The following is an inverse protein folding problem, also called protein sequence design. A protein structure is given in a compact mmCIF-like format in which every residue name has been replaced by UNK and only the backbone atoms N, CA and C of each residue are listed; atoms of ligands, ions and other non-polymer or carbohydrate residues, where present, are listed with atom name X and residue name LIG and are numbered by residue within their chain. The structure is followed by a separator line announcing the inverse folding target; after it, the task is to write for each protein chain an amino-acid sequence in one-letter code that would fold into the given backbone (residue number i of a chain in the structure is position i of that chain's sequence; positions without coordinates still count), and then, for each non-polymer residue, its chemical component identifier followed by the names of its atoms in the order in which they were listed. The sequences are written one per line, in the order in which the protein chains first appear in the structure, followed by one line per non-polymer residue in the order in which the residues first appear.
data_IF_621093934019
#
_entry.id   IF_621093934019
#
_cell.length_a   1.000
_cell.length_b   1.000
_cell.length_c   1.000
_cell.angle_alpha   90.00
_cell.angle_beta   90.00
_cell.angle_gamma   90.00
#
_symmetry.space_group_name_H-M   'P 1'
#
loop_
_entity.id
_entity.type
_entity.pdbx_description
1 polymer ?
#
# COMPACT_ATOMS: atom_id res chain seq x y z
N UNK A 1 61.27 2.34 34.32
CA UNK A 1 60.04 2.58 34.75
C UNK A 1 58.64 3.30 33.37
N UNK A 2 59.48 3.76 32.87
CA UNK A 2 58.39 4.55 31.60
C UNK A 2 57.66 3.70 30.83
N UNK A 3 58.17 2.44 30.01
CA UNK A 3 58.02 1.43 29.60
C UNK A 3 56.52 0.27 30.42
N UNK A 4 56.33 0.12 31.55
CA UNK A 4 55.39 -0.31 32.40
C UNK A 4 54.70 0.23 32.05
N UNK A 5 54.75 1.84 32.51
CA UNK A 5 53.33 2.72 32.52
C UNK A 5 52.98 2.77 31.22
N UNK A 6 53.26 2.74 30.04
CA UNK A 6 52.91 3.41 28.67
C UNK A 6 52.39 1.53 28.24
N UNK A 7 52.52 0.60 28.90
CA UNK A 7 51.85 -0.40 28.56
C UNK A 7 50.45 -0.92 29.19
N UNK A 8 50.26 -0.37 30.59
CA UNK A 8 49.02 0.01 31.22
C UNK A 8 48.18 0.68 30.71
N UNK A 9 48.58 1.52 30.56
CA UNK A 9 47.89 2.48 29.55
C UNK A 9 47.06 2.22 27.94
N UNK A 10 47.85 1.66 27.37
CA UNK A 10 47.63 0.63 26.21
C UNK A 10 46.26 -0.20 26.78
N UNK A 11 46.32 -1.10 27.70
CA UNK A 11 45.92 -2.20 28.06
C UNK A 11 44.36 -1.53 28.94
N UNK A 12 44.22 0.13 29.42
CA UNK A 12 43.37 0.52 29.81
C UNK A 12 42.61 1.46 28.68
N UNK A 13 42.98 1.80 27.60
CA UNK A 13 42.39 1.75 26.57
C UNK A 13 41.81 0.92 25.76
N UNK A 14 42.55 -0.37 25.97
CA UNK A 14 41.65 -1.62 25.33
C UNK A 14 40.31 -1.90 25.92
N UNK A 15 40.84 -1.95 27.41
CA UNK A 15 39.49 -1.86 28.00
C UNK A 15 38.15 -1.17 27.93
N UNK A 16 38.67 0.03 27.91
CA UNK A 16 37.23 1.13 27.46
C UNK A 16 36.72 0.87 25.60
N UNK A 17 37.61 0.47 25.03
CA UNK A 17 37.20 0.55 23.63
C UNK A 17 36.07 -1.15 23.56
N UNK A 18 36.56 -2.01 24.51
CA UNK A 18 36.37 -2.96 24.58
C UNK A 18 34.60 -3.02 25.28
N UNK A 19 34.49 -1.83 25.99
CA UNK A 19 33.55 -1.83 26.97
C UNK A 19 32.53 -1.05 25.83
N UNK A 20 32.87 0.27 25.53
CA UNK A 20 32.22 1.01 24.46
C UNK A 20 31.54 -0.20 23.51
N UNK A 21 32.30 -1.08 22.40
CA UNK A 21 31.64 -1.97 22.09
C UNK A 21 30.69 -2.95 22.00
N UNK A 22 30.55 -3.53 23.45
CA UNK A 22 30.10 -3.86 24.61
C UNK A 22 28.63 -3.64 24.63
N UNK A 23 28.86 -2.00 24.89
CA UNK A 23 27.42 -1.39 25.36
C UNK A 23 26.54 -1.08 23.73
N UNK A 24 27.87 -0.54 22.38
CA UNK A 24 27.03 -0.57 21.14
C UNK A 24 25.85 -1.75 20.57
N UNK A 25 26.68 -3.08 20.80
CA UNK A 25 25.93 -4.46 21.36
C UNK A 25 25.02 -4.35 21.65
N UNK A 26 24.45 -3.90 23.00
CA UNK A 26 23.54 -3.99 23.58
C UNK A 26 22.31 -3.20 23.25
N UNK A 27 22.60 -1.93 22.64
CA UNK A 27 22.11 -0.73 22.38
C UNK A 27 21.39 -1.21 20.83
N UNK A 28 22.21 -1.74 19.79
CA UNK A 28 21.80 -2.68 18.51
C UNK A 28 20.48 -3.72 19.09
N UNK A 29 20.60 -4.82 19.81
CA UNK A 29 19.67 -5.60 19.98
C UNK A 29 18.57 -5.21 20.64
N UNK A 30 18.38 -4.18 22.11
CA UNK A 30 17.23 -3.34 22.31
C UNK A 30 16.75 -2.73 20.94
N UNK A 31 17.88 -2.10 20.42
CA UNK A 31 16.72 -1.46 18.71
C UNK A 31 16.01 -2.41 17.94
N UNK A 32 16.64 -3.75 18.20
CA UNK A 32 15.99 -5.23 17.16
C UNK A 32 15.17 -5.66 17.84
N UNK A 33 14.80 -5.78 18.89
CA UNK A 33 13.85 -6.53 19.77
C UNK A 33 12.34 -5.40 19.37
N UNK A 34 13.07 -3.87 19.59
CA UNK A 34 11.78 -3.03 19.36
C UNK A 34 11.00 -2.86 17.99
N UNK A 35 11.74 -3.36 17.16
CA UNK A 35 11.75 -3.40 15.75
C UNK A 35 10.61 -4.88 15.93
N UNK A 36 11.12 -5.53 15.93
CA UNK A 36 10.25 -6.87 16.40
C UNK A 36 9.04 -6.97 16.75
N UNK A 37 8.64 -6.13 18.28
CA UNK A 37 7.31 -5.81 18.85
C UNK A 37 6.26 -4.91 17.79
N UNK A 38 7.09 -3.84 17.30
CA UNK A 38 6.33 -3.17 16.31
C UNK A 38 5.44 -3.82 15.11
N UNK A 39 6.58 -4.81 14.42
CA UNK A 39 6.16 -5.55 13.44
C UNK A 39 5.17 -6.46 13.69
N UNK A 40 5.24 -6.98 15.02
CA UNK A 40 3.68 -8.18 15.59
C UNK A 40 2.54 -7.03 16.04
N UNK A 41 3.09 -5.89 16.25
CA UNK A 41 1.84 -4.81 16.67
C UNK A 41 0.86 -4.79 14.92
N UNK A 42 1.85 -3.99 14.16
CA UNK A 42 1.19 -3.97 12.56
C UNK A 42 0.57 -5.39 12.03
N UNK A 43 1.25 -6.43 12.40
CA UNK A 43 0.92 -7.50 12.06
C UNK A 43 -0.39 -7.61 12.60
N UNK A 44 -0.62 -7.72 13.51
CA UNK A 44 -1.79 -8.02 14.37
C UNK A 44 -2.97 -7.23 14.05
N UNK A 45 -2.73 -5.94 13.89
CA UNK A 45 -3.81 -4.90 13.55
C UNK A 45 -4.47 -4.78 12.15
N UNK A 46 -3.38 -5.41 10.98
CA UNK A 46 -3.62 -5.50 9.91
C UNK A 46 -4.98 -7.12 9.51
N UNK A 47 -4.73 -7.55 10.36
CA UNK A 47 -5.24 -8.94 10.74
C UNK A 47 -6.71 -8.57 11.06
N UNK A 48 -6.84 -8.06 12.09
CA UNK A 48 -8.16 -7.10 12.92
C UNK A 48 -8.80 -6.69 11.55
N UNK A 49 -8.07 -5.86 11.10
CA UNK A 49 -8.75 -5.31 9.78
C UNK A 49 -9.29 -5.62 8.56
N UNK A 50 -8.33 -7.02 8.21
CA UNK A 50 -9.03 -8.08 7.18
C UNK A 50 -10.33 -9.09 7.17
N UNK A 51 -10.21 -9.12 8.76
CA UNK A 51 -11.61 -9.96 9.40
C UNK A 51 -12.51 -8.79 9.50
N UNK A 52 -12.26 -7.50 9.64
CA UNK A 52 -13.18 -6.49 9.53
C UNK A 52 -13.82 -6.51 8.19
N UNK A 53 -13.24 -5.92 7.22
CA UNK A 53 -13.42 -6.29 5.67
C UNK A 53 -14.46 -7.22 4.71
N UNK A 54 -14.09 -8.50 5.60
CA UNK A 54 -15.27 -9.48 4.86
C UNK A 54 -16.19 -9.63 5.17
N UNK A 55 -16.77 -8.90 6.30
CA UNK A 55 -18.11 -8.59 6.35
C UNK A 55 -18.83 -7.60 5.26
N UNK A 56 -19.21 -8.02 4.43
CA UNK A 56 -19.57 -7.55 2.79
C UNK A 56 -21.08 -7.60 3.10
N UNK A 57 -21.11 -6.89 4.05
CA UNK A 57 -23.13 -7.46 4.56
C UNK A 57 -23.76 -7.34 3.47
N UNK A 58 -24.86 -8.51 3.22
CA UNK A 58 -25.82 -9.03 2.16
C UNK A 58 -26.40 -8.05 2.14
N UNK A 59 -26.66 -7.35 1.26
CA UNK A 59 -27.92 -6.12 1.77
C UNK A 59 -29.04 -7.07 1.95
N UNK A 60 -30.38 -6.47 3.19
CA UNK A 60 -31.24 -7.37 3.99
C UNK A 60 -32.16 -7.52 3.31
N UNK A 61 -32.06 -7.24 1.59
CA UNK A 61 -33.22 -8.03 1.25
C UNK A 61 -32.97 -8.88 0.42
N UNK A 62 -31.56 -9.56 0.08
CA UNK A 62 -30.80 -10.77 -0.39
C UNK A 62 -30.47 -11.55 0.87
N UNK A 63 -30.94 -10.87 2.33
CA UNK A 63 -30.48 -11.99 3.32
C UNK A 63 -31.34 -13.15 3.10
N UNK A 64 -32.45 -12.78 3.25
CA UNK A 64 -33.63 -14.18 2.89
C UNK A 64 -33.75 -15.04 1.71
N UNK A 65 -32.43 -14.69 0.61
CA UNK A 65 -32.66 -15.18 -0.32
C UNK A 65 -31.39 -16.60 -0.39
N UNK A 66 -31.37 -17.42 -0.73
CA UNK A 66 -30.37 -18.13 -0.53
C UNK A 66 -30.12 -19.24 -2.01
N UNK A 67 -30.49 -18.33 -3.14
CA UNK A 67 -30.84 -19.27 -4.18
C UNK A 67 -31.19 -18.03 -5.38
N UNK A 68 -29.62 -18.18 -6.22
CA UNK A 68 -29.48 -16.82 -7.55
C UNK A 68 -30.99 -16.90 -8.27
N UNK A 69 -32.22 -17.66 -8.46
CA UNK A 69 -33.27 -17.39 -8.92
C UNK A 69 -34.09 -16.81 -7.80
N UNK A 70 -34.23 -17.10 -6.81
CA UNK A 70 -34.46 -16.08 -5.85
C UNK A 70 -34.83 -14.75 -6.13
N UNK A 71 -33.40 -14.29 -6.45
CA UNK A 71 -32.64 -12.95 -6.94
C UNK A 71 -32.92 -12.48 -8.01
N UNK A 72 -33.21 -13.76 -9.18
CA UNK A 72 -33.36 -13.09 -10.52
C UNK A 72 -34.88 -12.46 -10.42
N UNK A 73 -35.57 -13.72 -9.85
CA UNK A 73 -37.40 -13.20 -9.71
C UNK A 73 -37.73 -11.65 -8.85
N UNK A 74 -36.99 -11.78 -8.06
CA UNK A 74 -36.84 -10.35 -7.22
C UNK A 74 -37.01 -9.16 -8.36
N UNK A 75 -35.41 -9.30 -8.90
CA UNK A 75 -35.05 -8.14 -10.01
C UNK A 75 -36.04 -8.00 -11.41
N UNK A 76 -36.74 -9.47 -11.34
CA UNK A 76 -37.44 -9.34 -12.06
C UNK A 76 -39.35 -8.21 -11.75
N UNK A 77 -39.53 -8.43 -10.25
CA UNK A 77 -40.28 -7.53 -10.16
C UNK A 77 -39.67 -5.65 -9.68
N UNK A 78 -38.32 -5.87 -9.74
CA UNK A 78 -37.71 -4.46 -9.44
C UNK A 78 -37.07 -4.13 -10.58
N UNK A 79 -37.65 -3.67 -11.78
CA UNK A 79 -36.94 -2.97 -13.35
C UNK A 79 -36.29 -1.88 -12.67
N UNK A 80 -36.73 -1.04 -12.16
CA UNK A 80 -35.96 0.27 -12.16
C UNK A 80 -34.33 -0.04 -11.23
N UNK A 81 -34.25 -1.16 -10.18
CA UNK A 81 -33.09 -1.45 -9.73
C UNK A 81 -32.34 -2.36 -10.56
N UNK A 82 -33.31 -3.85 -11.46
CA UNK A 82 -32.71 -4.53 -12.66
C UNK A 82 -31.67 -3.39 -13.50
N UNK A 83 -32.44 -2.00 -13.61
CA UNK A 83 -31.79 -1.22 -14.68
C UNK A 83 -30.85 -0.44 -14.29
N UNK A 84 -30.55 -0.03 -13.34
CA UNK A 84 -29.29 0.73 -12.48
C UNK A 84 -28.31 -0.32 -12.45
N UNK A 85 -28.81 -1.60 -11.83
CA UNK A 85 -27.63 -2.71 -11.78
C UNK A 85 -26.87 -2.66 -13.15
N UNK A 86 -27.67 -2.79 -14.10
CA UNK A 86 -27.11 -3.23 -16.01
C UNK A 86 -26.28 -1.88 -15.97
N UNK A 87 -26.74 -0.40 -15.63
CA UNK A 87 -26.38 0.74 -15.96
C UNK A 87 -25.10 0.98 -14.82
N UNK A 88 -24.83 0.24 -14.03
CA UNK A 88 -23.77 0.32 -13.13
C UNK A 88 -22.85 -1.05 -13.44
N UNK A 89 -23.11 -1.83 -13.91
CA UNK A 89 -22.52 -2.83 -14.47
C UNK A 89 -21.62 -2.07 -15.79
N UNK A 90 -22.85 -1.62 -16.84
CA UNK A 90 -22.39 -1.04 -18.04
C UNK A 90 -21.23 0.22 -17.54
N UNK A 91 -21.69 0.98 -16.40
CA UNK A 91 -20.43 2.04 -16.68
C UNK A 91 -19.03 1.42 -15.88
N UNK A 92 -19.24 0.15 -14.60
CA UNK A 92 -18.07 -0.66 -14.41
C UNK A 92 -17.22 -1.17 -15.59
N UNK A 93 -17.96 -1.41 -16.67
CA UNK A 93 -17.57 -2.15 -18.36
C UNK A 93 -16.62 -0.92 -18.85
N UNK A 94 -17.68 -0.16 -18.97
CA UNK A 94 -17.24 0.89 -19.98
C UNK A 94 -16.61 2.61 -19.24
N UNK A 95 -15.44 2.09 -18.32
CA UNK A 95 -14.37 2.69 -18.21
C UNK A 95 -13.97 3.53 -19.27
N UNK A 96 -13.59 4.72 -19.53
CA UNK A 96 -13.37 5.74 -20.67
C UNK A 96 -11.44 5.03 -21.19
N UNK A 97 -11.56 3.83 -21.68
CA UNK A 97 -10.46 3.17 -22.54
C UNK A 97 -10.96 3.67 -23.52
N UNK A 98 -10.52 5.00 -24.46
CA UNK A 98 -10.47 4.78 -25.84
C UNK A 98 -10.21 3.63 -26.83
N UNK A 99 -11.53 3.28 -27.30
CA UNK A 99 -11.22 2.50 -28.36
C UNK A 99 -10.50 1.23 -28.80
N UNK A 100 -11.22 -0.34 -28.13
CA UNK A 100 -10.97 -0.98 -29.24
C UNK A 100 -11.22 -2.39 -28.77
N UNK A 101 -12.15 -3.55 -29.40
CA UNK A 101 -12.62 -4.33 -28.88
C UNK A 101 -12.41 -5.57 -27.89
N UNK A 102 -13.46 -6.27 -27.71
CA UNK A 102 -12.88 -7.20 -26.76
C UNK A 102 -12.77 -8.55 -27.77
N UNK A 103 -11.07 -8.97 -27.41
CA UNK A 103 -10.66 -10.34 -28.11
C UNK A 103 -10.19 -10.25 -26.72
N UNK A 104 -10.48 -11.64 -26.27
CA UNK A 104 -9.46 -12.52 -25.56
C UNK A 104 -8.59 -12.79 -26.04
N UNK A 105 -7.42 -12.06 -25.67
CA UNK A 105 -5.93 -11.63 -26.32
C UNK A 105 -5.40 -12.27 -24.87
N UNK A 106 -4.75 -13.22 -24.90
CA UNK A 106 -3.30 -13.51 -24.19
C UNK A 106 -2.09 -12.89 -24.82
N UNK A 107 -2.08 -11.24 -24.49
CA UNK A 107 -1.25 -10.38 -25.05
C UNK A 107 -0.56 -10.10 -23.78
N UNK A 108 1.09 -10.37 -23.36
CA UNK A 108 2.27 -9.92 -23.00
C UNK A 108 1.48 -8.35 -22.92
N UNK A 109 1.34 -7.51 -21.70
CA UNK A 109 1.45 -6.00 -21.98
C UNK A 109 3.07 -5.86 -22.19
N UNK A 110 2.75 -4.63 -23.19
CA UNK A 110 4.15 -4.62 -23.58
C UNK A 110 4.48 -3.63 -22.51
N UNK A 111 5.58 -3.45 -21.89
CA UNK A 111 6.27 -2.88 -20.77
C UNK A 111 6.12 -1.44 -20.38
N UNK A 112 5.58 -0.89 -21.50
CA UNK A 112 5.05 0.67 -21.66
C UNK A 112 3.85 0.96 -21.22
N UNK A 113 2.83 -0.18 -21.72
CA UNK A 113 1.54 0.20 -21.10
C UNK A 113 1.44 -0.52 -19.25
N UNK A 114 2.04 -1.06 -19.16
CA UNK A 114 2.39 -1.58 -17.60
C UNK A 114 2.90 -0.01 -16.79
N UNK A 115 3.93 0.98 -17.61
CA UNK A 115 3.87 2.34 -16.79
C UNK A 115 2.45 3.44 -16.84
N UNK A 116 2.10 3.10 -17.53
CA UNK A 116 1.26 3.90 -17.95
C UNK A 116 -0.09 3.76 -17.20
N UNK A 117 -0.52 2.05 -16.72
CA UNK A 117 -1.68 1.33 -15.50
C UNK A 117 -1.20 1.85 -14.70
N UNK A 118 -0.09 1.54 -14.27
CA UNK A 118 0.67 1.99 -12.77
C UNK A 118 0.10 3.70 -12.22
N UNK A 119 0.62 4.70 -13.34
CA UNK A 119 0.23 5.87 -13.30
C UNK A 119 -1.05 6.02 -12.68
N UNK A 120 -2.05 5.71 -13.27
CA UNK A 120 -3.35 5.85 -13.47
C UNK A 120 -3.66 5.31 -12.37
N UNK A 121 -3.23 4.01 -11.62
CA UNK A 121 -3.98 3.67 -10.07
C UNK A 121 -3.26 4.25 -8.99
N UNK A 122 -2.09 4.66 -9.16
CA UNK A 122 -1.30 5.81 -8.20
C UNK A 122 -2.26 7.06 -8.53
N UNK A 123 -2.45 7.67 -9.63
CA UNK A 123 -3.41 9.10 -9.38
C UNK A 123 -4.67 8.72 -8.83
N UNK A 124 -5.58 7.29 -9.17
CA UNK A 124 -6.76 7.21 -8.33
C UNK A 124 -6.51 7.23 -6.73
N UNK A 125 -5.54 6.25 -6.81
CA UNK A 125 -4.80 5.81 -5.19
C UNK A 125 -5.01 7.12 -4.01
N UNK A 126 -4.51 8.30 -4.71
CA UNK A 126 -3.92 9.81 -4.18
C UNK A 126 -5.31 10.22 -3.94
N UNK A 127 -6.36 10.18 -4.63
CA UNK A 127 -7.82 10.76 -4.62
C UNK A 127 -8.44 10.23 -3.67
N UNK A 128 -8.89 8.98 -3.71
CA UNK A 128 -9.09 7.61 -3.02
C UNK A 128 -8.87 8.19 -1.29
N UNK A 129 -7.53 8.11 -0.92
CA UNK A 129 -7.21 8.07 0.39
C UNK A 129 -5.61 9.14 0.40
N UNK A 130 -6.15 9.98 1.73
CA UNK A 130 -5.20 11.06 2.21
C UNK A 130 -3.64 10.64 2.77
N UNK A 131 -3.91 9.28 3.54
CA UNK A 131 -2.39 7.94 3.59
C UNK A 131 -2.60 6.98 3.30
N UNK A 132 -2.21 6.56 2.07
CA UNK A 132 -2.15 4.94 1.52
C UNK A 132 -1.09 4.48 2.28
N UNK A 133 -1.45 2.93 3.23
CA UNK A 133 -0.73 1.89 3.39
C UNK A 133 0.28 1.71 2.50
N UNK A 134 1.75 1.32 2.90
CA UNK A 134 2.87 1.37 2.19
C UNK A 134 2.59 0.39 1.39
N UNK A 135 1.99 -0.96 1.56
CA UNK A 135 1.70 -2.43 1.04
C UNK A 135 0.40 -2.26 0.04
N UNK A 136 -0.13 -0.80 0.19
CA UNK A 136 -0.86 -1.02 -0.65
C UNK A 136 -0.41 -0.13 -2.67
N UNK A 137 0.92 0.11 -2.46
CA UNK A 137 1.65 0.69 -3.50
C UNK A 137 1.84 -0.79 -3.93
N UNK A 138 2.75 -1.71 -3.20
CA UNK A 138 2.92 -3.42 -3.26
C UNK A 138 2.44 -3.80 -4.24
N UNK A 139 1.03 -3.73 -3.89
CA UNK A 139 -0.07 -4.91 -4.00
C UNK A 139 -0.61 -4.06 -5.68
N UNK A 140 -0.64 -2.97 -6.14
CA UNK A 140 -1.26 -2.40 -7.37
C UNK A 140 0.06 -3.21 -8.28
N UNK A 141 1.41 -2.55 -7.49
CA UNK A 141 2.62 -3.10 -8.50
C UNK A 141 2.80 -4.57 -8.96
N UNK A 142 2.27 -5.31 -8.03
CA UNK A 142 2.22 -6.41 -8.37
C UNK A 142 1.08 -7.25 -8.91
N UNK A 143 -0.31 -6.38 -9.01
CA UNK A 143 -1.00 -6.48 -10.16
C UNK A 143 -0.48 -6.51 -11.30
N UNK A 144 -0.22 -5.08 -11.45
CA UNK A 144 0.29 -4.88 -13.06
C UNK A 144 1.30 -5.96 -13.61
N UNK A 145 2.65 -5.66 -13.08
CA UNK A 145 3.54 -6.58 -12.83
C UNK A 145 3.88 -7.98 -12.65
N UNK A 146 3.04 -8.75 -12.52
CA UNK A 146 2.66 -9.87 -11.37
C UNK A 146 3.93 -10.18 -10.34
N UNK A 147 3.80 -11.54 -9.85
CA UNK A 147 4.72 -11.63 -9.15
C UNK A 147 5.73 -11.52 -8.58
N UNK A 148 6.65 -12.33 -9.86
CA UNK A 148 8.05 -11.86 -10.64
C UNK A 148 8.59 -11.13 -11.25
N UNK A 149 7.88 -10.03 -11.00
CA UNK A 149 8.43 -8.49 -11.39
C UNK A 149 10.07 -8.31 -10.75
N UNK A 150 10.75 -8.00 -11.89
CA UNK A 150 12.13 -7.65 -10.59
C UNK A 150 12.07 -6.86 -9.83
N UNK A 151 12.51 -7.31 -8.51
CA UNK A 151 11.75 -6.80 -7.09
C UNK A 151 12.64 -4.80 -7.26
N UNK A 152 13.40 -5.04 -7.56
CA UNK A 152 14.10 -3.27 -7.66
C UNK A 152 13.51 -2.71 -8.70
N UNK A 153 12.93 -3.16 -9.28
CA UNK A 153 12.10 -1.89 -10.57
C UNK A 153 11.14 -1.40 -9.87
N UNK A 154 10.18 -2.61 -9.31
CA UNK A 154 8.79 -2.35 -8.59
C UNK A 154 9.27 -1.45 -7.53
N UNK A 155 10.53 -1.56 -6.63
CA UNK A 155 10.80 -0.88 -5.16
C UNK A 155 11.19 0.63 -5.94
N UNK A 156 11.43 0.80 -6.80
CA UNK A 156 12.41 2.13 -7.42
C UNK A 156 11.09 2.73 -7.91
N UNK A 157 9.68 1.85 -8.71
CA UNK A 157 8.38 2.64 -8.77
C UNK A 157 7.97 3.23 -7.58
N UNK A 158 7.61 2.32 -6.53
CA UNK A 158 7.28 2.79 -5.41
C UNK A 158 7.85 3.81 -4.78
N UNK A 159 8.95 3.80 -4.62
CA UNK A 159 9.51 4.71 -3.74
C UNK A 159 9.65 6.19 -4.50
N UNK A 160 9.81 6.54 -5.92
CA UNK A 160 9.42 7.67 -6.84
C UNK A 160 7.76 7.57 -6.39
N UNK A 161 6.91 7.01 -6.37
CA UNK A 161 5.70 6.97 -5.66
C UNK A 161 4.79 7.75 -4.30
N UNK A 162 5.76 7.15 -3.54
CA UNK A 162 5.78 7.97 -2.17
C UNK A 162 6.27 8.80 -2.10
N UNK A 163 7.41 9.21 -2.92
CA UNK A 163 7.74 10.82 -2.78
C UNK A 163 6.85 11.81 -3.43
N UNK A 164 6.20 11.43 -4.50
CA UNK A 164 5.68 12.26 -5.17
C UNK A 164 4.42 12.38 -4.48
N UNK A 165 3.83 11.80 -3.99
CA UNK A 165 2.44 11.69 -2.95
C UNK A 165 3.07 12.75 -2.09
N UNK A 166 3.78 12.59 -1.28
CA UNK A 166 4.28 13.60 -0.65
C UNK A 166 5.10 14.58 -0.66
N UNK A 167 5.79 15.40 -1.82
CA UNK A 167 5.75 16.23 -2.06
C UNK A 167 4.07 17.20 -2.84
N UNK A 168 3.40 16.28 -3.16
CA UNK A 168 1.86 17.08 -3.58
C UNK A 168 1.09 17.59 -2.43
N UNK A 169 0.89 16.63 -1.46
CA UNK A 169 0.46 16.91 -0.50
C UNK A 169 1.04 17.98 0.31
N UNK A 170 2.61 18.16 0.50
CA UNK A 170 2.98 19.52 0.75
C UNK A 170 2.68 20.60 0.36
N UNK A 171 2.48 20.51 -1.10
CA UNK A 171 2.64 21.59 -1.69
C UNK A 171 0.67 22.23 -1.17
N UNK A 172 -0.26 21.00 -1.52
CA UNK A 172 -1.24 21.45 -1.29
C UNK A 172 -1.62 21.93 0.40
N UNK A 173 -1.06 21.17 0.99
CA UNK A 173 -1.04 21.74 2.39
C UNK A 173 -0.49 23.45 3.02
N UNK A 174 0.32 23.98 1.51
CA UNK A 174 0.84 25.18 1.97
C UNK A 174 0.22 26.07 0.98
N UNK A 175 -0.40 25.85 -0.48
CA UNK A 175 -1.33 26.34 -0.88
C UNK A 175 -2.64 26.70 0.11
N UNK A 176 -3.12 25.77 0.72
CA UNK A 176 -4.31 25.92 1.60
C UNK A 176 -3.72 26.65 2.80
N UNK A 177 -2.52 27.02 3.14
CA UNK A 177 -2.30 27.36 4.43
C UNK A 177 -2.06 28.79 3.96
N UNK A 178 -1.79 29.53 2.74
CA UNK A 178 -1.80 30.48 2.50
C UNK A 178 -2.92 31.48 1.82
N UNK A 179 -3.88 30.27 1.75
CA UNK A 179 -5.18 30.85 1.22
C UNK A 179 -6.12 31.38 2.53
N UNK A 180 -6.11 30.27 3.23
CA UNK A 180 -6.34 30.74 4.82
C UNK A 180 -6.09 32.21 5.58
N UNK A 181 -4.33 32.45 5.34
CA UNK A 181 -4.03 33.57 5.75
C UNK A 181 -4.57 34.14 5.08
N UNK A 182 -4.82 34.39 3.60
CA UNK A 182 -5.45 35.63 2.95
C UNK A 182 -6.89 35.71 3.20
N UNK A 183 -7.87 34.95 3.52
CA UNK A 183 -8.86 35.16 4.51
C UNK A 183 -9.22 35.71 5.89
#
# INVERSE_FOLDING_TARGET
MRRKRWREEIKREERKKEERKREERKREERKREERGIKERKIKNKKKMKMMKASEEEIPVQFGAMTNQLQICNWLVLYPSVLHLANKMLDASTKQPSTNLPLTTSTSSPSDNDNYHLIDEEMKCLFLRTRNPPDHAFDKITQKIFGHDAYQSVVKSINERYHKSFFNYRYQLKNVLSTLVKEF
#
